data_IF_329639633815
#
_entry.id   IF_329639633815
#
_cell.length_a   1.000
_cell.length_b   1.000
_cell.length_c   1.000
_cell.angle_alpha   90.00
_cell.angle_beta   90.00
_cell.angle_gamma   90.00
#
_symmetry.space_group_name_H-M   'P 1'
#
loop_
_entity.id
_entity.type
_entity.pdbx_description
1 polymer ?
#
# COMPACT_ATOMS: atom_id res chain seq x y z
N UNK A 1 51.61 19.70 -6.69
CA UNK A 1 50.18 19.45 -7.41
C UNK A 1 49.54 21.02 -8.49
N UNK A 2 49.74 20.24 -9.75
CA UNK A 2 49.45 21.48 -11.31
C UNK A 2 47.40 21.96 -10.87
N UNK A 3 48.01 23.66 -10.83
CA UNK A 3 46.56 23.72 -10.85
C UNK A 3 45.51 23.08 -11.50
N UNK A 4 45.89 23.17 -13.13
CA UNK A 4 45.24 22.80 -14.32
C UNK A 4 44.70 21.00 -14.08
N UNK A 5 45.65 20.57 -12.85
CA UNK A 5 44.73 18.76 -12.68
C UNK A 5 43.92 18.63 -11.25
N UNK A 6 43.55 20.26 -10.63
CA UNK A 6 42.70 19.90 -9.72
C UNK A 6 41.28 20.35 -9.57
N UNK A 7 41.51 21.12 -10.82
CA UNK A 7 40.31 21.80 -11.51
C UNK A 7 39.13 20.82 -12.54
N UNK A 8 40.60 19.53 -13.18
CA UNK A 8 40.09 18.60 -14.01
C UNK A 8 38.89 17.49 -13.43
N UNK A 9 39.59 17.27 -11.90
CA UNK A 9 39.27 16.44 -10.96
C UNK A 9 37.54 16.73 -10.33
N UNK A 10 37.63 17.94 -10.38
CA UNK A 10 35.98 18.86 -9.57
C UNK A 10 35.22 18.43 -10.54
N UNK A 11 35.69 19.10 -11.96
CA UNK A 11 34.84 18.92 -12.86
C UNK A 11 34.17 17.49 -13.44
N UNK A 12 35.13 16.76 -13.20
CA UNK A 12 34.66 15.01 -13.45
C UNK A 12 34.07 14.74 -11.94
N UNK A 13 34.12 15.17 -10.90
CA UNK A 13 33.12 14.91 -9.84
C UNK A 13 31.52 15.42 -10.12
N UNK A 14 31.76 17.14 -10.24
CA UNK A 14 30.56 17.21 -10.29
C UNK A 14 29.74 16.56 -11.46
N UNK A 15 29.78 16.16 -12.82
CA UNK A 15 29.84 15.99 -13.48
C UNK A 15 28.87 14.42 -13.35
N UNK A 16 29.04 13.33 -12.45
CA UNK A 16 28.71 12.16 -11.88
C UNK A 16 27.71 12.42 -10.85
N UNK A 17 27.54 13.50 -10.34
CA UNK A 17 26.65 13.63 -9.12
C UNK A 17 24.95 14.25 -9.74
N UNK A 18 24.63 14.16 -10.78
CA UNK A 18 23.65 15.06 -11.22
C UNK A 18 22.73 13.94 -12.67
N UNK A 19 23.29 12.77 -12.72
CA UNK A 19 23.35 11.84 -12.95
C UNK A 19 21.87 10.52 -11.76
N UNK A 20 21.83 10.63 -10.73
CA UNK A 20 21.41 10.20 -10.06
C UNK A 20 20.19 10.77 -9.49
N UNK A 21 19.67 11.84 -10.12
CA UNK A 21 17.96 11.99 -10.28
C UNK A 21 17.35 10.59 -10.60
N UNK A 22 17.03 9.63 -10.37
CA UNK A 22 16.42 8.40 -10.55
C UNK A 22 14.70 8.87 -10.31
N UNK A 23 14.45 9.31 -11.62
CA UNK A 23 12.67 9.19 -11.71
C UNK A 23 12.54 7.99 -11.11
N UNK A 24 12.21 8.22 -10.00
CA UNK A 24 11.28 6.80 -9.45
C UNK A 24 9.92 6.91 -10.23
N UNK A 25 9.74 5.95 -11.36
CA UNK A 25 8.72 5.83 -12.13
C UNK A 25 7.31 5.41 -11.29
N UNK A 26 6.27 6.18 -10.53
CA UNK A 26 5.72 6.18 -9.91
C UNK A 26 4.68 5.18 -10.81
N UNK A 27 4.53 3.60 -10.23
CA UNK A 27 3.88 2.65 -10.77
C UNK A 27 2.66 3.19 -10.74
N UNK A 28 1.77 3.21 -12.01
CA UNK A 28 0.22 3.86 -12.17
C UNK A 28 -0.90 2.70 -11.94
N UNK A 29 0.35 1.40 -11.75
CA UNK A 29 -1.27 0.21 -11.15
C UNK A 29 -0.65 -0.49 -10.34
N UNK A 30 -0.59 0.02 -9.11
CA UNK A 30 -0.48 -0.56 -7.78
C UNK A 30 -1.43 -1.80 -6.96
N UNK A 31 -2.55 -1.32 -8.06
CA UNK A 31 -3.43 -2.46 -7.49
C UNK A 31 -3.39 -4.08 -7.81
N UNK A 32 -3.06 -4.36 -7.29
CA UNK A 32 -2.73 -6.39 -7.88
C UNK A 32 -3.43 -7.57 -7.53
N UNK A 33 -4.45 -6.73 -6.52
CA UNK A 33 -5.34 -7.86 -6.46
C UNK A 33 -6.69 -7.91 -6.83
N UNK A 34 -6.98 -8.79 -7.28
CA UNK A 34 -8.82 -9.01 -7.81
C UNK A 34 -9.89 -8.86 -6.65
N UNK A 35 -11.22 -8.68 -6.98
CA UNK A 35 -11.92 -9.01 -6.30
C UNK A 35 -11.90 -10.25 -5.79
N UNK A 36 -11.70 -10.99 -6.64
CA UNK A 36 -11.77 -12.93 -6.83
C UNK A 36 -10.96 -13.29 -5.82
N UNK A 37 -9.59 -12.69 -5.75
CA UNK A 37 -8.88 -12.99 -5.39
C UNK A 37 -8.76 -12.35 -3.45
N UNK A 38 -9.31 -11.61 -3.55
CA UNK A 38 -9.80 -10.74 -2.15
C UNK A 38 -10.68 -11.63 -1.38
N UNK A 39 -12.00 -12.20 -1.99
CA UNK A 39 -12.93 -13.55 -1.86
C UNK A 39 -11.99 -14.45 -1.30
N UNK A 40 -10.98 -14.85 -2.17
CA UNK A 40 -10.21 -15.90 -1.85
C UNK A 40 -9.42 -15.99 -0.39
N UNK A 41 -8.80 -14.71 -0.42
CA UNK A 41 -8.28 -14.76 0.87
C UNK A 41 -9.14 -14.68 2.10
N UNK A 42 -10.46 -14.32 1.73
CA UNK A 42 -11.62 -13.86 2.28
C UNK A 42 -11.76 -15.38 3.50
N UNK A 43 -12.06 -16.28 2.40
CA UNK A 43 -12.60 -17.63 2.89
C UNK A 43 -11.76 -18.55 3.53
N UNK A 44 -10.09 -17.93 3.55
CA UNK A 44 -9.05 -18.38 4.71
C UNK A 44 -9.29 -17.78 6.68
N UNK A 45 -10.31 -16.78 6.40
CA UNK A 45 -10.67 -16.05 7.19
C UNK A 45 -12.19 -16.35 8.21
N UNK A 46 -12.97 -17.16 7.16
CA UNK A 46 -13.99 -17.54 7.74
C UNK A 46 -15.17 -16.70 6.97
N UNK A 47 -14.90 -15.54 6.26
CA UNK A 47 -15.70 -14.69 5.24
C UNK A 47 -16.37 -15.28 4.23
N UNK A 48 -17.07 -16.74 3.94
CA UNK A 48 -17.28 -16.86 2.94
C UNK A 48 -19.32 -16.79 2.93
N UNK A 49 -19.50 -17.34 1.97
CA UNK A 49 -20.81 -17.86 1.62
C UNK A 49 -21.80 -17.05 0.69
N UNK A 50 -23.08 -16.80 0.61
CA UNK A 50 -23.84 -16.20 -0.31
C UNK A 50 -24.38 -14.56 0.27
N UNK A 51 -24.14 -14.53 1.61
CA UNK A 51 -23.84 -13.05 2.05
C UNK A 51 -23.21 -12.47 2.01
N UNK A 52 -22.24 -12.35 0.98
CA UNK A 52 -20.90 -11.50 1.35
C UNK A 52 -21.18 -10.19 0.86
N UNK A 53 -20.37 -9.40 1.52
CA UNK A 53 -20.31 -7.68 0.78
C UNK A 53 -18.86 -7.51 0.70
N UNK A 54 -18.46 -6.77 -0.63
CA UNK A 54 -16.73 -6.70 -0.80
C UNK A 54 -17.06 -5.04 -1.66
N UNK A 55 -15.98 -4.44 -0.64
CA UNK A 55 -15.96 -3.15 -1.06
C UNK A 55 -14.35 -2.94 -1.35
N UNK A 56 -14.23 -1.82 -2.52
CA UNK A 56 -12.67 -1.30 -3.06
C UNK A 56 -12.47 -0.21 -1.86
N UNK A 57 -12.09 0.49 -1.39
CA UNK A 57 -11.53 1.66 -0.54
C UNK A 57 -10.11 1.86 -0.89
N UNK A 58 -10.38 3.24 -0.98
CA UNK A 58 -8.83 4.22 -1.11
C UNK A 58 -9.15 4.75 0.15
N UNK A 59 -7.75 5.18 1.17
CA UNK A 59 -7.76 5.89 2.29
C UNK A 59 -6.66 6.80 1.83
N UNK A 60 -6.54 7.92 2.31
CA UNK A 60 -5.26 8.77 1.62
C UNK A 60 -5.14 9.20 3.43
N UNK A 61 -4.13 8.91 3.35
CA UNK A 61 -3.15 9.49 4.84
C UNK A 61 -3.34 10.37 4.83
N UNK A 62 -3.50 11.08 6.46
CA UNK A 62 -3.15 12.65 6.70
C UNK A 62 -1.62 13.11 6.33
N UNK A 63 -1.17 14.28 6.69
CA UNK A 63 0.03 14.33 6.59
C UNK A 63 1.38 14.22 8.13
N UNK A 64 0.20 14.23 8.78
CA UNK A 64 0.57 13.70 10.25
C UNK A 64 0.86 12.80 10.42
N UNK A 65 0.33 11.27 10.00
CA UNK A 65 0.29 10.29 9.65
C UNK A 65 1.64 9.86 10.21
N UNK A 66 1.90 8.54 10.70
CA UNK A 66 3.42 8.29 10.13
C UNK A 66 3.39 7.55 8.96
N UNK A 67 2.39 6.85 8.18
CA UNK A 67 2.27 6.59 7.26
C UNK A 67 2.74 7.49 5.89
N UNK A 68 2.27 8.83 6.08
CA UNK A 68 2.86 9.72 5.74
C UNK A 68 4.11 10.24 5.92
N UNK A 69 4.62 10.33 6.63
CA UNK A 69 5.64 10.40 6.88
C UNK A 69 6.93 9.34 6.49
N UNK A 70 6.33 8.12 6.16
CA UNK A 70 7.34 7.14 5.65
C UNK A 70 6.75 7.09 3.97
N UNK A 71 6.19 8.45 3.45
CA UNK A 71 6.22 8.11 2.19
C UNK A 71 5.17 7.93 1.60
N UNK A 72 4.27 6.94 2.37
CA UNK A 72 2.70 6.28 1.93
C UNK A 72 1.86 7.66 1.36
N UNK A 73 0.85 7.61 0.89
CA UNK A 73 0.11 8.60 0.35
C UNK A 73 -1.23 7.46 0.54
N UNK A 74 -1.62 7.17 -0.53
CA UNK A 74 -2.81 6.46 -0.57
C UNK A 74 -2.58 5.14 0.12
N UNK A 75 -3.65 4.08 0.70
CA UNK A 75 -3.62 2.86 0.72
C UNK A 75 -4.95 2.52 -0.43
N UNK A 76 -4.77 1.50 -0.87
CA UNK A 76 -6.50 0.93 -1.58
C UNK A 76 -6.48 -0.44 -0.94
N UNK A 77 -7.28 -0.48 -0.65
CA UNK A 77 -7.76 -1.92 -0.01
C UNK A 77 -9.07 -2.64 -0.27
N UNK A 78 -9.47 -3.95 0.01
CA UNK A 78 -10.77 -4.55 -0.24
C UNK A 78 -10.96 -4.55 1.13
N UNK A 79 -12.52 -3.80 1.84
CA UNK A 79 -13.11 -3.96 2.56
C UNK A 79 -14.35 -5.68 2.60
N UNK A 80 -13.80 -6.87 2.94
CA UNK A 80 -15.01 -7.88 3.05
C UNK A 80 -15.31 -8.54 3.92
N UNK A 81 -16.49 -8.71 3.93
CA UNK A 81 -17.47 -8.59 5.37
C UNK A 81 -18.70 -10.29 4.83
N UNK A 82 -19.45 -9.91 5.91
CA UNK A 82 -20.86 -11.03 5.55
C UNK A 82 -22.14 -9.90 6.26
N UNK A 83 -22.97 -9.70 5.21
CA UNK A 83 -24.31 -9.41 5.65
C UNK A 83 -25.15 -9.17 6.36
N UNK A 84 -24.22 -8.66 7.67
CA UNK A 84 -25.28 -8.41 9.07
C UNK A 84 -24.54 -7.36 9.64
N UNK A 85 -25.33 -6.80 10.74
CA UNK A 85 -25.17 -5.54 11.66
C UNK A 85 -24.03 -6.11 12.73
N UNK A 86 -24.00 -6.96 12.67
CA UNK A 86 -22.57 -7.48 13.57
C UNK A 86 -21.47 -8.32 13.50
N UNK A 87 -21.40 -8.41 11.51
CA UNK A 87 -20.38 -9.81 11.11
C UNK A 87 -18.95 -9.24 11.20
N UNK A 88 -18.44 -10.53 11.44
CA UNK A 88 -17.11 -10.62 11.24
C UNK A 88 -16.34 -9.34 9.42
N UNK A 89 -15.16 -9.01 9.76
CA UNK A 89 -14.82 -8.14 8.59
C UNK A 89 -13.61 -8.45 8.44
N UNK A 90 -13.16 -8.18 7.28
CA UNK A 90 -11.19 -7.96 7.25
C UNK A 90 -11.35 -6.87 6.10
N UNK A 91 -9.89 -6.12 6.21
CA UNK A 91 -9.63 -5.12 5.12
C UNK A 91 -7.97 -5.96 4.93
N UNK A 92 -8.17 -6.36 3.60
CA UNK A 92 -7.23 -6.71 2.85
C UNK A 92 -6.39 -5.36 1.60
N UNK A 93 -5.03 -5.25 1.86
CA UNK A 93 -4.42 -4.48 1.27
C UNK A 93 -4.01 -4.80 -0.19
N UNK A 94 -4.76 -4.08 -1.07
CA UNK A 94 -4.54 -4.28 -2.67
C UNK A 94 -3.76 -4.78 -3.49
N UNK A 95 -2.59 -3.89 -3.13
CA UNK A 95 -1.28 -4.27 -3.39
C UNK A 95 -0.46 -5.56 -3.03
N UNK A 96 -0.50 -5.63 -2.03
CA UNK A 96 0.08 -7.29 -1.43
C UNK A 96 -0.63 -8.06 -1.06
N UNK A 97 -2.17 -8.39 -1.13
CA UNK A 97 -2.70 -8.86 -0.53
C UNK A 97 -3.23 -9.60 1.09
N UNK A 98 -1.77 -8.91 1.93
CA UNK A 98 -2.09 -8.79 3.41
C UNK A 98 -3.21 -8.19 3.94
N UNK A 99 -4.00 -9.29 5.22
CA UNK A 99 -4.58 -8.75 5.97
C UNK A 99 -4.38 -7.99 6.83
N UNK A 100 -4.87 -6.57 6.68
CA UNK A 100 -3.65 -5.61 7.92
C UNK A 100 -4.92 -5.72 9.05
N UNK A 101 -6.21 -5.59 9.06
CA UNK A 101 -7.20 -5.30 9.58
C UNK A 101 -8.22 -6.40 9.74
N UNK A 102 -8.38 -7.01 11.14
CA UNK A 102 -9.80 -7.89 11.08
C UNK A 102 -10.79 -7.57 12.41
N UNK A 103 -11.82 -7.33 11.86
CA UNK A 103 -12.71 -6.67 12.90
C UNK A 103 -13.42 -7.95 13.33
N UNK A 104 -13.50 -7.87 14.61
CA UNK A 104 -14.61 -9.37 15.37
C UNK A 104 -15.49 -8.38 16.23
N UNK A 105 -16.06 -8.60 15.53
CA UNK A 105 -18.02 -8.06 16.81
C UNK A 105 -18.03 -9.41 17.95
N UNK A 106 -17.83 -9.22 19.76
CA UNK A 106 -17.65 -9.90 20.49
C UNK A 106 -19.32 -9.55 20.92
N UNK A 107 -19.81 -10.67 21.11
CA UNK A 107 -21.20 -9.97 21.36
C UNK A 107 -21.15 -10.32 23.09
N UNK A 108 -21.53 -9.25 23.66
CA UNK A 108 -21.69 -9.28 25.12
C UNK A 108 -22.86 -9.49 25.31
N UNK A 109 -23.04 -10.64 26.17
CA UNK A 109 -24.82 -11.36 26.25
C UNK A 109 -24.85 -10.48 27.32
#
# INVERSE_FOLDING_TARGET
>A
MNKKFLTAIIVLLFGICFSFTSCKEKDKNEIKITESQALEIAKRYGISGDNLEIFFNTYTYSKTSLGYQRGKRKLFYWDVSKKCNNCSAIQIDAVTGNVFSEIKYKYVY
#
